data_IF_870455398129
#
_entry.id   IF_870455398129
#
_cell.length_a   1.000
_cell.length_b   1.000
_cell.length_c   1.000
_cell.angle_alpha   90.00
_cell.angle_beta   90.00
_cell.angle_gamma   90.00
#
_symmetry.space_group_name_H-M   'P 1'
#
loop_
_entity.id
_entity.type
_entity.pdbx_description
1 polymer ?
#
# COMPACT_ATOMS: atom_id res chain seq x y z
N UNK A 1 15.45 -16.60 -14.70
CA UNK A 1 14.83 -16.30 -13.44
C UNK A 1 16.09 -15.45 -12.99
N UNK A 2 15.68 -14.20 -12.73
CA UNK A 2 16.50 -13.29 -11.81
C UNK A 2 17.06 -14.25 -10.48
N UNK A 3 18.16 -14.74 -10.40
CA UNK A 3 18.63 -14.83 -8.93
C UNK A 3 18.56 -13.81 -8.65
N UNK A 4 17.61 -13.35 -7.52
CA UNK A 4 17.83 -12.46 -6.56
C UNK A 4 19.08 -12.12 -5.10
N UNK A 5 19.94 -11.22 -5.41
CA UNK A 5 20.83 -10.71 -4.75
C UNK A 5 20.79 -11.20 -3.50
N UNK A 6 19.69 -10.60 -3.18
CA UNK A 6 19.45 -10.09 -1.70
C UNK A 6 19.26 -11.55 -0.77
N UNK A 7 19.45 -11.75 0.67
CA UNK A 7 19.17 -12.60 1.68
C UNK A 7 18.57 -12.04 3.21
N UNK A 8 18.22 -13.14 3.92
CA UNK A 8 17.96 -12.31 5.23
C UNK A 8 18.97 -12.01 6.05
N UNK A 9 20.44 -12.15 5.59
CA UNK A 9 21.45 -12.02 6.53
C UNK A 9 21.65 -10.27 6.02
N UNK A 10 20.60 -9.94 5.07
CA UNK A 10 20.84 -8.15 4.37
C UNK A 10 20.06 -7.23 5.59
N UNK A 11 19.45 -7.36 6.77
CA UNK A 11 18.88 -7.13 7.24
C UNK A 11 18.83 -5.22 7.72
N UNK A 12 20.09 -5.47 7.33
CA UNK A 12 20.52 -4.10 8.21
C UNK A 12 20.15 -2.89 6.71
N UNK A 13 20.49 -3.31 5.38
CA UNK A 13 20.04 -2.79 3.89
C UNK A 13 18.37 -2.47 3.76
N UNK A 14 18.19 -3.89 3.83
CA UNK A 14 16.89 -4.33 3.01
C UNK A 14 15.34 -4.01 4.22
N UNK A 15 16.07 -3.76 5.26
CA UNK A 15 15.00 -3.99 6.93
C UNK A 15 14.74 -5.16 7.46
N UNK A 16 13.84 -5.47 8.09
CA UNK A 16 13.60 -6.95 8.58
C UNK A 16 12.58 -7.65 7.57
N UNK A 17 11.65 -6.82 7.00
CA UNK A 17 10.77 -7.45 6.48
C UNK A 17 11.37 -7.70 4.50
N UNK A 18 11.90 -6.38 4.06
CA UNK A 18 12.56 -6.83 3.18
C UNK A 18 13.74 -8.10 2.84
N UNK A 19 14.10 -8.21 4.21
CA UNK A 19 15.41 -9.29 3.79
C UNK A 19 14.43 -10.42 4.13
N UNK A 20 13.49 -11.04 4.77
CA UNK A 20 12.15 -11.82 5.30
C UNK A 20 12.32 -12.50 3.61
N UNK A 21 11.55 -11.41 2.77
CA UNK A 21 10.64 -10.97 1.57
C UNK A 21 11.69 -11.84 0.62
N UNK A 22 12.95 -11.17 0.23
CA UNK A 22 14.39 -11.76 -0.76
C UNK A 22 14.57 -13.28 -0.13
N UNK A 23 14.41 -13.82 0.99
CA UNK A 23 14.63 -15.00 1.46
C UNK A 23 13.44 -16.31 0.93
N UNK A 24 12.45 -15.48 1.31
CA UNK A 24 11.20 -16.62 0.84
C UNK A 24 10.94 -16.93 -0.44
N UNK A 25 11.36 -15.35 -1.50
CA UNK A 25 12.18 -15.86 -2.53
C UNK A 25 12.78 -16.65 -3.03
N UNK A 26 14.09 -16.58 -2.48
CA UNK A 26 15.31 -17.53 -2.93
C UNK A 26 14.86 -19.01 -2.48
N UNK A 27 13.71 -18.93 -1.54
CA UNK A 27 13.19 -20.68 -1.51
C UNK A 27 12.15 -21.00 -2.32
N UNK A 28 11.87 -20.30 -2.87
CA UNK A 28 10.81 -20.54 -4.35
C UNK A 28 9.58 -20.14 -3.49
N UNK A 29 8.99 -19.39 -2.26
CA UNK A 29 8.05 -19.68 -2.14
C UNK A 29 7.22 -18.39 -3.05
N UNK A 30 5.89 -18.50 -3.15
CA UNK A 30 5.16 -17.41 -3.76
C UNK A 30 4.94 -16.00 -3.59
N UNK A 31 5.64 -15.49 -3.56
CA UNK A 31 5.66 -14.08 -2.60
C UNK A 31 5.25 -13.01 -4.23
N UNK A 32 4.60 -12.10 -4.15
CA UNK A 32 4.19 -11.08 -4.86
C UNK A 32 5.20 -9.95 -5.48
N UNK A 33 5.16 -9.27 -6.53
CA UNK A 33 6.05 -8.60 -7.02
C UNK A 33 6.49 -7.45 -6.38
N UNK A 34 7.38 -7.18 -6.20
CA UNK A 34 7.86 -5.61 -5.45
C UNK A 34 9.16 -5.57 -5.13
N UNK A 35 10.04 -4.15 -4.84
CA UNK A 35 10.93 -3.74 -4.08
C UNK A 35 11.04 -3.32 -2.96
N UNK A 36 11.75 -3.09 -2.50
CA UNK A 36 12.36 -2.61 -1.31
C UNK A 36 13.23 -1.36 -1.60
N UNK A 37 12.82 0.15 -0.81
CA UNK A 37 13.97 1.19 -0.99
C UNK A 37 14.92 1.02 0.59
N UNK A 38 16.25 1.25 0.27
CA UNK A 38 17.07 0.59 1.44
C UNK A 38 17.03 1.51 2.63
N UNK A 39 17.59 0.75 3.57
CA UNK A 39 17.76 2.07 4.29
C UNK A 39 18.77 3.22 4.33
N UNK A 40 19.90 2.59 3.20
CA UNK A 40 20.72 3.82 2.53
C UNK A 40 19.89 4.66 2.08
N UNK A 41 18.63 4.48 1.24
CA UNK A 41 18.10 5.51 0.74
C UNK A 41 17.18 6.45 1.98
N UNK A 42 16.77 5.67 2.68
CA UNK A 42 16.21 6.52 4.07
C UNK A 42 17.32 7.33 4.75
N UNK A 43 18.56 7.08 4.87
CA UNK A 43 19.51 7.52 5.08
C UNK A 43 19.98 8.69 4.30
N UNK A 44 19.97 8.65 3.49
CA UNK A 44 20.23 9.79 2.35
C UNK A 44 19.10 11.07 2.59
N UNK A 45 17.91 10.06 2.14
CA UNK A 45 16.70 11.52 2.70
C UNK A 45 16.89 12.31 3.57
N UNK A 46 17.17 11.89 4.80
CA UNK A 46 17.47 12.74 6.09
C UNK A 46 18.77 13.47 5.80
N UNK A 47 19.91 13.17 5.18
CA UNK A 47 21.01 13.85 5.17
C UNK A 47 20.69 15.04 3.65
N UNK A 48 19.90 15.21 2.97
CA UNK A 48 19.33 15.93 1.82
C UNK A 48 18.59 16.66 2.60
N UNK A 49 18.11 16.68 3.50
CA UNK A 49 17.07 17.88 4.33
C UNK A 49 15.37 17.27 4.39
N UNK A 50 15.21 16.03 4.31
CA UNK A 50 14.05 15.12 3.51
C UNK A 50 13.35 15.35 2.69
N UNK A 51 14.31 15.10 1.39
CA UNK A 51 13.90 15.11 0.12
C UNK A 51 14.71 13.93 -0.13
N UNK A 52 13.88 13.25 -1.52
CA UNK A 52 14.14 11.91 -1.79
C UNK A 52 15.19 12.98 -3.35
N UNK A 53 16.07 12.39 -3.58
CA UNK A 53 17.25 13.28 -4.49
C UNK A 53 16.86 12.57 -5.90
N UNK A 54 17.03 12.59 -7.22
CA UNK A 54 16.59 12.40 -8.48
C UNK A 54 17.22 10.97 -8.86
N UNK A 55 18.28 10.74 -7.81
CA UNK A 55 18.92 9.39 -8.59
C UNK A 55 18.37 8.11 -7.15
N UNK A 56 17.75 8.36 -6.68
CA UNK A 56 16.91 7.44 -5.42
C UNK A 56 15.59 7.47 -6.27
N UNK A 57 15.25 8.83 -6.47
CA UNK A 57 13.63 8.53 -7.25
C UNK A 57 13.86 8.17 -8.69
N UNK A 58 14.37 8.04 -9.90
CA UNK A 58 14.95 7.42 -10.87
C UNK A 58 14.89 6.19 -10.81
N UNK A 59 15.53 5.62 -9.42
CA UNK A 59 15.61 4.01 -9.14
C UNK A 59 14.01 3.61 -8.78
N UNK A 60 13.03 4.13 -7.92
CA UNK A 60 11.89 3.72 -7.62
C UNK A 60 11.17 3.75 -9.01
N UNK A 61 11.24 4.90 -9.87
CA UNK A 61 10.47 4.77 -11.20
C UNK A 61 10.82 3.45 -12.33
N UNK A 62 12.10 3.27 -12.00
CA UNK A 62 12.81 2.10 -12.83
C UNK A 62 12.12 0.76 -12.31
N UNK A 63 12.34 0.80 -11.10
CA UNK A 63 11.54 -0.33 -9.96
C UNK A 63 10.12 -0.67 -10.65
N UNK A 64 9.41 0.54 -10.51
CA UNK A 64 7.60 0.55 -10.55
C UNK A 64 7.42 0.10 -12.08
N UNK A 65 8.46 0.52 -13.00
CA UNK A 65 8.06 0.31 -14.40
C UNK A 65 8.65 -1.37 -14.66
N UNK A 66 9.94 -2.02 -13.62
CA UNK A 66 9.97 -3.65 -13.94
C UNK A 66 8.55 -4.01 -12.91
N UNK A 67 8.12 -3.91 -12.39
CA UNK A 67 7.21 -4.27 -12.04
C UNK A 67 5.49 -4.24 -12.58
N UNK A 68 5.52 -3.22 -12.99
CA UNK A 68 4.44 -3.08 -14.31
C UNK A 68 4.76 -4.16 -15.28
N UNK A 69 5.99 -4.03 -16.30
CA UNK A 69 5.95 -5.57 -16.96
C UNK A 69 6.14 -6.83 -16.90
N UNK A 70 6.35 -6.81 -15.48
CA UNK A 70 6.28 -8.49 -14.95
C UNK A 70 4.81 -8.72 -14.65
N UNK A 71 4.03 -8.00 -14.35
CA UNK A 71 2.21 -7.97 -13.60
C UNK A 71 1.46 -7.51 -14.71
N UNK A 72 2.01 -7.10 -16.01
CA UNK A 72 1.10 -6.33 -17.01
C UNK A 72 0.14 -5.56 -16.46
N UNK A 73 0.17 -4.70 -15.53
CA UNK A 73 -0.68 -3.86 -14.54
C UNK A 73 0.08 -2.90 -15.00
N UNK A 74 -0.58 -1.77 -14.70
CA UNK A 74 0.16 -0.73 -14.25
C UNK A 74 -1.05 0.37 -13.30
N UNK A 75 -0.13 1.76 -12.94
CA UNK A 75 -0.45 2.08 -11.45
C UNK A 75 -1.23 3.81 -12.31
N UNK A 76 -2.73 4.01 -12.02
CA UNK A 76 -3.54 4.59 -12.49
C UNK A 76 -3.96 4.18 -13.79
N UNK A 77 -4.37 2.80 -14.03
CA UNK A 77 -5.04 2.34 -15.16
C UNK A 77 -6.29 2.15 -14.67
N UNK A 78 -7.33 2.28 -15.82
CA UNK A 78 -8.62 2.22 -15.50
C UNK A 78 -9.51 0.46 -15.96
N UNK A 79 -8.38 -0.30 -16.79
CA UNK A 79 -8.98 -1.18 -17.47
C UNK A 79 -7.95 -2.78 -16.11
N UNK A 80 -6.84 -2.16 -16.18
CA UNK A 80 -5.93 -3.57 -15.58
C UNK A 80 -5.33 -2.75 -14.29
N UNK A 81 -5.48 -1.90 -13.38
CA UNK A 81 -5.08 -1.29 -12.32
C UNK A 81 -4.28 -2.05 -11.38
N UNK A 82 -2.63 -1.39 -11.18
CA UNK A 82 -1.43 -2.06 -10.27
C UNK A 82 -2.08 -1.70 -8.50
N UNK A 83 -2.46 -2.66 -8.38
CA UNK A 83 -2.50 -2.28 -6.55
C UNK A 83 -1.59 -2.54 -5.42
N UNK A 84 -0.63 -2.02 -5.28
CA UNK A 84 0.32 -2.35 -4.07
C UNK A 84 0.00 -2.16 -2.51
N UNK A 85 0.74 -2.91 -1.50
CA UNK A 85 1.22 -2.55 -0.38
C UNK A 85 2.40 -2.09 0.21
N UNK A 86 2.40 -0.84 0.57
CA UNK A 86 3.56 -0.09 1.04
C UNK A 86 3.70 -0.57 2.77
N UNK A 87 4.46 -0.80 2.77
CA UNK A 87 4.99 -0.88 4.47
C UNK A 87 6.35 -0.33 4.87
N UNK A 88 6.04 0.57 5.54
CA UNK A 88 7.19 0.79 6.37
C UNK A 88 8.21 -0.64 6.93
N UNK A 89 9.43 -0.55 6.96
CA UNK A 89 10.67 -1.24 7.57
C UNK A 89 11.62 -0.71 8.22
N UNK A 90 11.59 -1.66 9.18
CA UNK A 90 12.99 -1.53 10.11
C UNK A 90 13.81 -2.39 11.03
N UNK A 91 15.16 -2.39 10.95
CA UNK A 91 16.47 -3.32 11.15
C UNK A 91 15.40 -4.11 12.35
N UNK A 92 15.15 -3.57 13.33
CA UNK A 92 13.67 -4.43 14.60
C UNK A 92 12.50 -4.03 14.25
N UNK A 93 11.27 -5.00 13.74
CA UNK A 93 9.96 -4.69 14.30
C UNK A 93 9.39 -5.44 15.20
N UNK A 94 8.87 -4.39 16.32
CA UNK A 94 7.78 -4.36 16.86
C UNK A 94 6.28 -4.61 16.14
N UNK A 95 5.41 -5.22 16.77
CA UNK A 95 4.31 -5.38 16.57
C UNK A 95 3.37 -4.06 16.43
N UNK A 96 3.04 -3.33 15.90
CA UNK A 96 2.04 -2.58 15.96
C UNK A 96 3.19 -0.73 15.92
N UNK A 97 4.38 -0.78 15.60
CA UNK A 97 5.43 0.12 15.37
C UNK A 97 5.03 0.66 13.88
N UNK A 98 4.77 -0.24 13.11
CA UNK A 98 4.94 0.04 11.32
C UNK A 98 3.39 -0.05 10.64
N UNK A 99 3.41 1.08 10.19
CA UNK A 99 2.67 1.41 9.26
C UNK A 99 2.86 0.45 8.06
N UNK A 100 1.63 0.42 7.39
CA UNK A 100 0.71 -0.47 6.45
C UNK A 100 -0.12 0.47 5.82
N UNK A 101 0.22 0.61 4.10
CA UNK A 101 -0.91 1.38 3.35
C UNK A 101 -1.09 0.19 2.50
N UNK A 102 -2.32 0.04 2.50
CA UNK A 102 -3.12 -1.16 1.50
C UNK A 102 -3.51 -0.53 0.57
N UNK A 103 -3.17 -1.19 -1.00
CA UNK A 103 -4.36 -0.59 -1.92
C UNK A 103 -3.79 0.73 -2.40
N UNK A 104 -2.20 1.18 -2.50
CA UNK A 104 -2.01 1.97 -2.70
C UNK A 104 -2.12 1.97 -4.60
N UNK A 105 -2.97 3.05 -5.43
CA UNK A 105 -3.12 3.09 -6.51
C UNK A 105 -4.22 3.20 -6.73
N UNK A 106 -5.53 2.79 -5.72
CA UNK A 106 -6.91 3.30 -5.93
C UNK A 106 -6.82 4.89 -6.09
N UNK A 107 -8.32 5.13 -7.04
CA UNK A 107 -8.53 6.00 -7.09
C UNK A 107 -10.23 6.44 -7.55
N UNK A 108 -11.08 7.37 -7.78
CA UNK A 108 -12.49 6.82 -7.94
C UNK A 108 -12.59 6.20 -9.14
N UNK A 109 -12.11 6.18 -10.48
CA UNK A 109 -11.94 5.86 -11.69
C UNK A 109 -11.44 3.98 -10.99
N UNK A 110 -10.17 3.73 -10.55
CA UNK A 110 -10.03 2.15 -9.86
C UNK A 110 -11.02 1.51 -9.59
N UNK A 111 -11.54 2.22 -7.96
CA UNK A 111 -12.29 1.44 -7.35
C UNK A 111 -13.69 1.17 -8.37
N UNK A 112 -14.37 1.94 -9.23
CA UNK A 112 -15.74 0.94 -10.24
C UNK A 112 -14.92 0.31 -11.07
N UNK A 113 -13.38 0.30 -11.79
CA UNK A 113 -13.11 -1.04 -11.97
C UNK A 113 -12.75 -1.93 -11.27
N UNK A 114 -12.81 -1.95 -9.90
CA UNK A 114 -12.07 -3.16 -9.27
C UNK A 114 -14.07 -3.59 -8.49
N UNK A 115 -14.91 -2.87 -8.95
CA UNK A 115 -16.02 -3.36 -8.87
C UNK A 115 -16.68 -4.14 -9.45
N UNK A 116 -16.61 -3.80 -10.68
CA UNK A 116 -16.89 -4.79 -11.59
C UNK A 116 -16.73 -6.00 -11.97
N UNK A 117 -14.94 -6.06 -11.70
CA UNK A 117 -13.98 -6.96 -11.86
C UNK A 117 -14.35 -7.58 -10.32
N UNK A 118 -14.81 -7.45 -9.29
CA UNK A 118 -14.99 -8.73 -8.39
C UNK A 118 -16.61 -9.10 -7.97
N UNK A 119 -17.38 -8.15 -8.92
CA UNK A 119 -19.12 -8.52 -8.67
C UNK A 119 -19.42 -8.42 -7.25
N UNK A 120 -18.39 -7.32 -6.46
CA UNK A 120 -18.82 -6.88 -5.55
C UNK A 120 -18.61 -5.40 -4.99
N UNK A 121 -19.59 -4.49 -5.31
CA UNK A 121 -19.03 -3.22 -5.62
C UNK A 121 -18.99 -2.51 -4.09
N UNK A 122 -19.89 -2.73 -2.80
CA UNK A 122 -19.73 -2.83 -1.26
C UNK A 122 -17.83 -3.10 -0.95
N UNK A 123 -17.47 -4.35 -1.45
CA UNK A 123 -16.10 -4.66 -1.16
C UNK A 123 -15.21 -3.51 -1.63
N UNK A 124 -15.30 -3.22 -2.87
CA UNK A 124 -14.63 -2.08 -3.94
C UNK A 124 -14.46 -1.14 -3.09
N UNK A 125 -15.10 -0.79 -3.19
CA UNK A 125 -15.86 1.12 -2.14
C UNK A 125 -15.32 0.83 -0.53
N UNK A 126 -15.21 -0.02 -0.04
CA UNK A 126 -14.76 -0.28 1.53
C UNK A 126 -13.42 -0.28 1.63
N UNK A 127 -12.71 -0.96 0.35
CA UNK A 127 -11.01 -0.79 0.62
C UNK A 127 -10.91 0.34 0.29
N UNK A 128 -11.42 1.14 -1.21
CA UNK A 128 -11.34 2.76 -1.10
C UNK A 128 -11.36 3.57 0.32
N UNK A 129 -12.38 3.53 0.93
CA UNK A 129 -12.65 4.18 2.33
C UNK A 129 -11.65 4.29 2.79
N UNK A 130 -10.93 2.42 3.40
CA UNK A 130 -9.67 2.15 4.40
C UNK A 130 -8.41 3.06 3.40
N UNK A 131 -8.21 2.92 2.61
CA UNK A 131 -7.35 2.87 1.74
C UNK A 131 -7.14 5.10 2.53
N UNK A 132 -8.25 5.85 1.73
CA UNK A 132 -8.26 6.96 2.21
C UNK A 132 -8.15 7.22 3.92
N UNK A 133 -8.44 6.63 4.32
CA UNK A 133 -8.58 6.92 5.67
C UNK A 133 -7.06 6.02 6.26
N UNK A 134 -6.31 5.15 6.30
CA UNK A 134 -5.05 4.73 6.15
C UNK A 134 -3.98 5.68 5.78
N UNK A 135 -4.18 6.00 4.58
CA UNK A 135 -3.53 7.89 3.55
C UNK A 135 -3.28 8.26 4.36
N UNK A 136 -4.49 9.01 4.57
CA UNK A 136 -4.24 10.48 5.64
C UNK A 136 -4.09 10.11 6.78
N UNK A 137 -4.43 8.93 7.41
CA UNK A 137 -3.75 8.71 9.18
C UNK A 137 -2.30 8.97 8.83
N UNK A 138 -1.99 7.70 8.26
CA UNK A 138 0.05 7.53 8.23
C UNK A 138 0.54 8.90 7.45
N UNK A 139 0.45 9.14 5.98
CA UNK A 139 1.24 9.86 5.40
C UNK A 139 0.56 11.47 5.67
N UNK A 140 -0.44 11.92 5.91
CA UNK A 140 -0.98 13.44 5.81
C UNK A 140 -1.13 13.87 7.52
N UNK A 141 -0.89 13.01 8.00
CA UNK A 141 -0.86 12.55 9.59
C UNK A 141 -2.62 13.31 10.21
N UNK A 142 -3.79 13.36 9.14
CA UNK A 142 -4.86 13.50 9.66
C UNK A 142 -5.40 12.56 10.07
N UNK A 143 -5.54 12.44 11.69
CA UNK A 143 -5.93 11.36 13.03
C UNK A 143 -7.00 10.90 12.33
N UNK A 144 -7.42 9.17 12.42
CA UNK A 144 -8.27 8.61 11.73
C UNK A 144 -9.41 8.91 12.72
N UNK A 145 -9.43 9.35 13.79
CA UNK A 145 -11.10 10.06 14.65
C UNK A 145 -11.90 10.40 13.56
N UNK A 146 -11.50 11.85 13.33
CA UNK A 146 -12.33 11.74 11.77
C UNK A 146 -12.92 11.19 11.47
N UNK A 147 -12.32 10.21 10.59
CA UNK A 147 -12.84 9.43 9.53
C UNK A 147 -13.91 8.23 10.26
N UNK A 148 -13.15 7.64 11.46
CA UNK A 148 -14.54 7.16 12.46
C UNK A 148 -15.53 7.84 12.55
N UNK A 149 -15.86 9.03 12.94
CA UNK A 149 -16.78 9.93 13.50
C UNK A 149 -17.67 10.47 12.31
N UNK A 150 -17.23 9.94 11.15
CA UNK A 150 -17.94 10.21 9.93
C UNK A 150 -18.75 8.96 9.35
N UNK A 151 -18.13 7.99 10.16
CA UNK A 151 -18.59 5.94 9.58
C UNK A 151 -19.91 6.37 10.54
N UNK A 152 -19.60 6.48 11.94
CA UNK A 152 -20.33 6.52 13.06
C UNK A 152 -21.52 7.38 12.64
N UNK A 153 -21.82 8.55 11.98
CA UNK A 153 -22.50 9.51 11.44
C UNK A 153 -23.86 8.96 10.71
N UNK A 154 -22.88 8.29 10.13
CA UNK A 154 -23.27 7.42 8.64
C UNK A 154 -24.41 6.35 9.15
N UNK A 155 -23.59 5.31 10.08
CA UNK A 155 -24.51 4.04 10.41
C UNK A 155 -25.54 4.58 11.43
N UNK A 156 -25.14 6.18 12.15
CA UNK A 156 -26.86 6.64 13.02
C UNK A 156 -28.11 6.81 12.20
N UNK A 157 -27.56 7.84 11.24
CA UNK A 157 -28.37 7.74 10.29
C UNK A 157 -29.16 6.87 9.29
N UNK A 158 -28.39 5.65 8.80
CA UNK A 158 -29.13 4.44 8.74
C UNK A 158 -29.48 3.76 9.50
N UNK A 159 -29.32 3.98 10.56
CA UNK A 159 -30.17 3.16 11.92
C UNK A 159 -29.25 1.53 11.69
N UNK A 160 -28.34 1.96 11.50
CA UNK A 160 -27.33 0.34 11.59
C UNK A 160 -26.53 0.43 12.69
N UNK A 161 -25.78 -0.81 13.09
CA UNK A 161 -24.87 -0.82 13.84
C UNK A 161 -23.16 -0.87 13.66
N UNK A 162 -23.10 -1.49 12.12
CA UNK A 162 -21.76 -2.65 12.33
C UNK A 162 -21.39 -1.63 10.76
N UNK A 163 -20.28 -1.67 10.09
CA UNK A 163 -19.63 -0.84 9.23
C UNK A 163 -20.25 -1.83 7.94
N UNK A 164 -20.19 -2.84 8.13
CA UNK A 164 -20.47 -4.20 7.54
C UNK A 164 -22.00 -4.33 6.89
N UNK A 165 -22.93 -3.22 7.42
CA UNK A 165 -23.96 -2.98 7.39
C UNK A 165 -24.35 -1.99 6.40
N UNK A 166 -23.33 -0.92 6.30
CA UNK A 166 -23.00 0.33 4.95
C UNK A 166 -22.93 -0.36 3.63
N UNK A 167 -24.15 -0.01 2.56
CA UNK A 167 -24.17 -0.61 1.31
C UNK A 167 -22.73 0.57 0.76
N UNK A 168 -22.85 -0.09 -0.84
CA UNK A 168 -21.74 0.53 -1.89
C UNK A 168 -21.81 2.26 -1.82
N UNK A 169 -23.59 2.54 -2.15
CA UNK A 169 -24.00 3.71 -1.86
C UNK A 169 -23.59 4.97 -0.68
N UNK A 170 -23.92 4.32 0.00
CA UNK A 170 -23.34 5.16 1.57
C UNK A 170 -21.93 4.94 1.67
N UNK A 171 -21.11 4.11 1.38
CA UNK A 171 -19.48 3.94 1.36
C UNK A 171 -19.06 4.83 0.22
N UNK A 172 -19.49 5.15 -0.73
CA UNK A 172 -19.50 6.35 -1.67
C UNK A 172 -19.41 7.68 -1.70
N UNK A 173 -20.55 7.58 -0.17
CA UNK A 173 -20.45 9.39 0.26
C UNK A 173 -19.61 9.33 1.06
N UNK A 174 -19.63 8.57 1.94
CA UNK A 174 -18.77 8.60 3.14
C UNK A 174 -17.08 9.31 2.47
#
# INVERSE_FOLDING_TARGET
>A
MAKWVYNADMRNLLGGKGANLAEMTNLGLPVPQGFTVTTEACTQYYEDGRQINDEIMAQIMEAIDKMEGITGKKFGDKENPLLVSVRSGARASMPGMMDTILNLGLNEEVVETLAKASGNPRWAWDCYRRFIQMFSDVVMEVGKKYFEELIDKMKEEKGVKQDVDLDADDLKKL
#
